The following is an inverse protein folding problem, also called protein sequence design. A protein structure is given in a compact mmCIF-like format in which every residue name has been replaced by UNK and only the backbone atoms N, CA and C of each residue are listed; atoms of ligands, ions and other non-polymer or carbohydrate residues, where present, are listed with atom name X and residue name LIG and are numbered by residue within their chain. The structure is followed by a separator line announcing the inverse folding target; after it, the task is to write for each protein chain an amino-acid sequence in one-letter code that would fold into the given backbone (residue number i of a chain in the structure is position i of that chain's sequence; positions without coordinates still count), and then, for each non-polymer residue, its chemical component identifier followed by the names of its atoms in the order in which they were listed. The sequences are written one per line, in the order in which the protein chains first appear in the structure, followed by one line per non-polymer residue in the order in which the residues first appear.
data_IF_376259176321
#
_entry.id   IF_376259176321
#
_cell.length_a   1.000
_cell.length_b   1.000
_cell.length_c   1.000
_cell.angle_alpha   90.00
_cell.angle_beta   90.00
_cell.angle_gamma   90.00
#
_symmetry.space_group_name_H-M   'P 1'
#
loop_
_entity.id
_entity.type
_entity.pdbx_description
1 polymer ?
#
# COMPACT_ATOMS: atom_id res chain seq x y z
N UNK A 1 -8.33 1.60 -17.79
CA UNK A 1 -8.86 0.67 -16.74
C UNK A 1 -9.76 0.84 -16.28
N UNK A 2 -10.97 0.15 -15.98
CA UNK A 2 -11.67 0.35 -15.14
C UNK A 2 -11.09 -0.11 -13.97
N UNK A 3 -11.76 0.21 -12.60
CA UNK A 3 -12.01 -0.89 -11.35
C UNK A 3 -12.05 -2.24 -11.43
N UNK A 4 -13.19 -2.57 -12.05
CA UNK A 4 -13.85 -4.05 -12.44
C UNK A 4 -12.73 -4.68 -13.06
N UNK A 5 -11.89 -4.43 -14.10
CA UNK A 5 -10.65 -5.06 -14.93
C UNK A 5 -9.18 -5.27 -14.40
N UNK A 6 -9.43 -4.27 -13.11
CA UNK A 6 -7.93 -4.21 -12.34
C UNK A 6 -8.28 -5.45 -11.07
N UNK A 7 -9.65 -5.90 -10.68
CA UNK A 7 -9.84 -6.74 -9.96
C UNK A 7 -9.72 -7.88 -10.32
N UNK A 8 -10.19 -8.17 -11.69
CA UNK A 8 -9.90 -9.26 -12.34
C UNK A 8 -8.92 -9.91 -13.11
N UNK A 9 -7.55 -8.95 -12.91
CA UNK A 9 -6.87 -9.26 -13.61
C UNK A 9 -5.81 -9.56 -11.96
N UNK A 10 -6.05 -8.91 -10.91
CA UNK A 10 -5.35 -9.02 -9.67
C UNK A 10 -5.20 -10.62 -9.40
N UNK A 11 -3.75 -11.43 -8.83
CA UNK A 11 -3.80 -11.95 -8.75
C UNK A 11 -3.34 -12.40 -7.12
N UNK A 12 -3.44 -12.36 -6.07
CA UNK A 12 -3.47 -12.57 -5.01
C UNK A 12 -2.36 -13.45 -4.40
N UNK A 13 -1.66 -14.40 -4.91
CA UNK A 13 -0.47 -15.12 -4.70
C UNK A 13 0.44 -14.94 -5.78
N UNK A 14 0.17 -13.48 -6.72
CA UNK A 14 0.92 -12.96 -7.30
C UNK A 14 2.05 -12.19 -6.26
N UNK A 15 2.90 -11.60 -7.30
CA UNK A 15 4.39 -10.87 -6.45
C UNK A 15 3.10 -9.30 -6.57
N UNK A 16 3.13 -8.71 -5.25
CA UNK A 16 2.32 -7.34 -5.46
C UNK A 16 3.27 -6.09 -6.23
N UNK A 17 2.14 -5.77 -6.58
CA UNK A 17 2.61 -4.68 -7.24
C UNK A 17 3.61 -3.18 -6.16
N UNK A 18 4.98 -3.46 -7.33
CA UNK A 18 5.73 -2.21 -6.57
C UNK A 18 5.43 -0.43 -6.52
N UNK A 19 5.67 -0.14 -4.87
CA UNK A 19 5.37 1.33 -5.20
C UNK A 19 3.71 1.52 -5.08
N UNK A 20 3.07 0.58 -5.05
CA UNK A 20 1.48 0.61 -4.15
C UNK A 20 1.74 0.23 -2.91
N UNK A 21 0.68 0.97 -2.45
CA UNK A 21 0.36 0.90 -1.02
C UNK A 21 -0.10 -1.05 -1.15
N UNK A 22 -0.04 -2.17 -0.02
CA UNK A 22 0.01 -3.20 0.18
C UNK A 22 0.37 -3.99 -1.28
N UNK A 23 1.00 -3.57 -2.49
CA UNK A 23 0.69 -4.19 -3.54
C UNK A 23 -0.47 -4.12 -5.02
N UNK A 24 -1.10 -3.26 -3.84
CA UNK A 24 -2.95 -3.25 -4.87
C UNK A 24 -2.57 -2.91 -6.40
N UNK A 25 -3.18 -2.99 -7.35
CA UNK A 25 -3.48 -2.38 -8.48
C UNK A 25 -4.59 -1.56 -8.28
N UNK A 26 -4.36 -0.48 -7.56
CA UNK A 26 -5.23 0.93 -7.56
C UNK A 26 -4.52 1.88 -7.84
N UNK A 27 -5.13 3.00 -8.27
CA UNK A 27 -5.19 4.29 -8.44
C UNK A 27 -5.63 5.22 -7.48
N UNK A 28 -5.32 6.53 -6.70
CA UNK A 28 -6.24 7.16 -6.31
C UNK A 28 -7.54 7.54 -7.08
N UNK A 29 -7.64 6.96 -8.43
CA UNK A 29 -9.08 7.28 -8.82
C UNK A 29 -9.92 6.58 -9.26
N UNK A 30 -9.34 4.66 -8.65
CA UNK A 30 -10.19 3.42 -8.55
C UNK A 30 -10.36 3.06 -7.58
N UNK A 31 -9.40 3.31 -6.35
CA UNK A 31 -9.29 3.08 -4.72
C UNK A 31 -10.43 3.43 -4.58
N UNK A 32 -11.19 2.67 -3.15
CA UNK A 32 -11.76 3.44 -2.45
C UNK A 32 -11.97 4.00 -1.09
N UNK A 33 -10.40 3.56 -0.91
CA UNK A 33 -9.76 4.01 0.39
C UNK A 33 -8.56 4.21 -0.23
N UNK A 34 -8.01 6.29 0.30
CA UNK A 34 -6.79 6.76 0.16
C UNK A 34 -6.09 6.89 1.03
N UNK A 35 -4.98 6.73 0.93
CA UNK A 35 -3.91 6.93 2.23
C UNK A 35 -2.90 7.99 1.82
N UNK A 36 -3.05 8.90 2.63
CA UNK A 36 -2.34 10.20 2.30
C UNK A 36 -1.03 10.08 3.13
N UNK A 37 -0.07 9.77 2.64
CA UNK A 37 1.30 10.10 3.64
C UNK A 37 1.67 11.46 4.39
N UNK A 38 2.10 11.96 5.16
CA UNK A 38 2.07 13.31 5.56
C UNK A 38 3.74 12.84 6.55
N UNK A 39 4.63 13.52 5.61
CA UNK A 39 5.53 12.95 6.06
C UNK A 39 6.01 14.47 7.11
N UNK A 40 5.94 13.85 8.59
CA UNK A 40 5.75 15.03 9.42
C UNK A 40 6.41 14.59 10.70
N UNK A 41 7.33 16.07 10.95
CA UNK A 41 8.26 15.67 12.39
C UNK A 41 8.67 16.78 12.81
N UNK A 42 7.75 17.35 13.02
CA UNK A 42 8.28 19.35 13.44
C UNK A 42 7.83 19.24 14.92
N UNK A 43 7.31 18.17 15.81
CA UNK A 43 6.96 17.90 17.26
C UNK A 43 7.87 17.26 17.79
N UNK A 44 8.36 16.54 17.28
CA UNK A 44 9.18 15.17 18.03
C UNK A 44 10.33 15.87 18.87
N UNK A 45 10.10 15.51 20.14
CA UNK A 45 10.90 16.01 21.17
C UNK A 45 12.48 15.61 21.91
N UNK A 46 12.33 14.33 21.16
CA UNK A 46 13.42 13.71 21.27
C UNK A 46 14.02 12.71 19.97
N UNK A 47 14.15 11.28 19.65
CA UNK A 47 14.10 10.53 18.41
C UNK A 47 13.36 11.27 17.37
N UNK A 48 14.23 11.38 16.32
CA UNK A 48 14.41 11.90 15.07
C UNK A 48 13.65 10.87 13.88
N UNK A 49 13.24 10.89 12.79
CA UNK A 49 13.11 10.08 12.12
C UNK A 49 11.50 9.52 11.70
N UNK A 50 11.00 10.18 12.13
CA UNK A 50 9.39 9.78 11.80
C UNK A 50 8.68 10.68 10.70
N UNK A 51 9.76 11.65 9.69
CA UNK A 51 9.44 11.82 8.44
C UNK A 51 9.83 10.82 7.63
N UNK A 52 10.81 9.76 8.02
CA UNK A 52 10.88 8.49 7.11
C UNK A 52 9.83 7.57 7.36
N UNK A 53 9.23 7.44 7.78
CA UNK A 53 7.96 6.46 7.81
C UNK A 53 7.65 6.10 7.15
N UNK A 54 6.76 6.59 6.20
CA UNK A 54 5.88 6.57 4.59
C UNK A 54 6.43 5.83 4.16
N UNK A 55 8.20 6.28 3.55
CA UNK A 55 9.02 5.48 2.84
C UNK A 55 9.41 3.78 3.60
N UNK A 56 9.45 4.17 5.06
CA UNK A 56 9.73 2.90 5.18
C UNK A 56 8.36 1.72 5.02
N UNK A 57 7.39 1.79 5.31
CA UNK A 57 6.17 1.68 4.68
C UNK A 57 6.30 0.71 3.83
N UNK A 58 6.32 1.83 2.52
CA UNK A 58 6.21 1.22 1.21
C UNK A 58 7.24 0.63 1.09
N UNK A 59 8.35 0.27 1.07
CA UNK A 59 9.99 -0.19 1.21
C UNK A 59 9.35 -1.55 2.15
N UNK A 60 8.80 -1.28 3.07
CA UNK A 60 8.00 -3.03 4.01
C UNK A 60 7.15 -3.96 3.05
N UNK A 61 6.44 -3.59 2.08
CA UNK A 61 4.97 -3.60 1.42
C UNK A 61 5.27 -4.91 0.64
N UNK A 62 6.15 -5.03 0.11
CA UNK A 62 6.40 -6.40 -0.87
C UNK A 62 6.20 -7.51 0.29
N UNK A 63 6.11 -7.40 1.57
CA UNK A 63 6.21 -8.80 2.51
C UNK A 63 4.62 -8.92 2.93
N UNK A 64 3.74 -8.53 2.16
CA UNK A 64 2.44 -8.79 2.55
C UNK A 64 1.83 -10.00 1.78
N UNK A 65 1.08 -10.85 2.57
CA UNK A 65 0.52 -11.75 1.79
C UNK A 65 -1.11 -11.59 2.20
N UNK A 66 -2.11 -12.03 1.37
CA UNK A 66 -3.21 -12.09 1.35
C UNK A 66 -4.06 -13.02 1.68
N UNK A 67 -4.94 -13.33 2.91
CA UNK A 67 -5.59 -14.65 2.86
C UNK A 67 -6.60 -13.87 2.52
N UNK A 68 -7.74 -14.78 1.29
CA UNK A 68 -8.90 -14.95 1.00
C UNK A 68 -9.26 -15.87 1.41
N UNK A 69 -10.25 -15.61 2.64
CA UNK A 69 -11.69 -16.64 3.46
C UNK A 69 -12.60 -17.60 2.43
N UNK A 70 -12.69 -16.97 0.70
CA UNK A 70 -13.46 -17.86 0.13
C UNK A 70 -12.70 -18.64 -0.30
N UNK A 71 -10.96 -19.00 -0.57
CA UNK A 71 -10.36 -19.46 -1.52
C UNK A 71 -8.86 -19.79 -0.24
N UNK A 72 -9.26 -20.87 0.46
CA UNK A 72 -8.32 -21.09 1.15
C UNK A 72 -6.83 -21.73 0.72
#
# INVERSE_FOLDING_TARGET
MTKAEQIAQFDPNGVGQQGSLFGLPFTPQTAEVIIIPVPWEVTVSYGAGTVNGQQAVLAADPQTDYNLQDHP
#
